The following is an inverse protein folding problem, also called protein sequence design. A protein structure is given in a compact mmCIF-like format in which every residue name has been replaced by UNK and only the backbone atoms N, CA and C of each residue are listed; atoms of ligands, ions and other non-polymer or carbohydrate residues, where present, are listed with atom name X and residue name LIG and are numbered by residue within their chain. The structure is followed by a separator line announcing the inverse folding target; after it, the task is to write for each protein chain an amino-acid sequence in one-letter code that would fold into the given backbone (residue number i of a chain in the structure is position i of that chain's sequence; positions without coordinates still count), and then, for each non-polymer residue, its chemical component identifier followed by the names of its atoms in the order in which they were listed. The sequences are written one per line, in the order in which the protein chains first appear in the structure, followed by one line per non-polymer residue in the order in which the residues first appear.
data_IF_677164727548
#
_entry.id   IF_677164727548
#
_cell.length_a   1.000
_cell.length_b   1.000
_cell.length_c   1.000
_cell.angle_alpha   90.00
_cell.angle_beta   90.00
_cell.angle_gamma   90.00
#
_symmetry.space_group_name_H-M   'P 1'
#
loop_
_entity.id
_entity.type
_entity.pdbx_description
1 polymer ?
#
# COMPACT_ATOMS: atom_id res chain seq x y z
N UNK A 1 -32.60 -10.78 -2.22
CA UNK A 1 -31.17 -9.95 -2.06
C UNK A 1 -29.94 -10.24 -1.63
N UNK A 2 -29.03 -10.59 -2.46
CA UNK A 2 -27.83 -11.16 -2.48
C UNK A 2 -27.32 -9.54 -1.17
N UNK A 3 -26.86 -10.40 -0.58
CA UNK A 3 -25.92 -9.86 0.78
C UNK A 3 -24.61 -9.49 0.15
N UNK A 4 -24.40 -8.14 0.63
CA UNK A 4 -22.30 -7.83 -0.21
C UNK A 4 -22.07 -8.77 1.20
N UNK A 5 -21.40 -9.62 1.01
CA UNK A 5 -20.44 -10.14 2.00
C UNK A 5 -19.17 -9.27 1.98
N UNK A 6 -18.94 -8.40 3.23
CA UNK A 6 -18.34 -7.26 3.39
C UNK A 6 -16.93 -8.04 3.62
N UNK A 7 -16.04 -7.48 2.87
CA UNK A 7 -14.75 -7.82 3.24
C UNK A 7 -14.14 -6.82 3.99
N UNK A 8 -12.92 -7.67 4.24
CA UNK A 8 -12.14 -7.51 5.82
C UNK A 8 -11.38 -6.05 5.47
N UNK A 9 -11.30 -5.29 4.89
CA UNK A 9 -11.26 -3.49 4.46
C UNK A 9 -12.44 -2.79 4.80
N UNK A 10 -13.18 -3.27 4.60
CA UNK A 10 -14.78 -2.66 4.58
C UNK A 10 -15.07 -2.98 6.39
N UNK A 11 -14.28 -3.62 6.97
CA UNK A 11 -14.31 -3.97 8.48
C UNK A 11 -13.49 -2.84 8.93
N UNK A 12 -12.14 -2.50 8.43
CA UNK A 12 -11.16 -1.46 8.95
C UNK A 12 -11.67 -0.43 8.77
N UNK A 13 -12.59 -0.08 7.35
CA UNK A 13 -12.90 1.06 7.02
C UNK A 13 -13.63 1.84 7.99
N UNK A 14 -14.69 0.69 8.48
CA UNK A 14 -15.84 1.25 9.59
C UNK A 14 -15.59 1.03 10.40
N UNK A 15 -13.84 0.64 11.27
CA UNK A 15 -13.53 1.03 12.26
C UNK A 15 -12.77 2.29 12.38
N UNK A 16 -12.21 2.79 11.35
CA UNK A 16 -11.50 4.28 11.05
C UNK A 16 -12.90 5.13 11.29
N UNK A 17 -13.72 4.90 10.39
CA UNK A 17 -15.39 5.74 10.71
C UNK A 17 -15.47 6.16 12.46
N UNK A 18 -15.12 4.98 12.90
CA UNK A 18 -15.57 5.02 14.50
C UNK A 18 -14.30 5.70 15.33
N UNK A 19 -13.08 5.48 14.80
CA UNK A 19 -11.93 6.07 15.86
C UNK A 19 -11.14 7.27 14.84
N UNK A 20 -11.11 7.43 13.83
CA UNK A 20 -10.54 8.18 13.11
C UNK A 20 -10.79 8.24 11.76
N UNK A 21 -12.47 9.19 11.85
CA UNK A 21 -13.21 9.69 10.66
C UNK A 21 -12.53 10.17 9.44
N UNK A 22 -11.49 11.00 9.88
CA UNK A 22 -10.63 11.72 8.44
C UNK A 22 -10.07 10.90 7.83
N UNK A 23 -9.45 9.67 8.76
CA UNK A 23 -8.84 8.87 7.91
C UNK A 23 -9.79 8.27 6.62
N UNK A 24 -10.70 7.69 6.50
CA UNK A 24 -11.78 7.23 5.53
C UNK A 24 -11.85 7.81 4.64
N UNK A 25 -12.42 9.63 4.90
CA UNK A 25 -13.24 10.58 4.12
C UNK A 25 -11.49 11.01 3.32
N UNK A 26 -10.07 11.35 3.76
CA UNK A 26 -9.38 11.39 3.47
C UNK A 26 -8.61 10.63 2.16
N UNK A 27 -8.86 8.98 2.25
CA UNK A 27 -8.93 8.05 1.22
C UNK A 27 -10.10 8.44 0.14
N UNK A 28 -11.12 8.83 0.58
CA UNK A 28 -12.01 8.60 -0.49
C UNK A 28 -11.88 10.09 -0.97
N UNK A 29 -11.36 11.17 -0.92
CA UNK A 29 -11.07 12.48 -1.21
C UNK A 29 -9.85 12.30 -2.14
N UNK A 30 -8.86 11.42 -1.79
CA UNK A 30 -7.39 11.68 -2.77
C UNK A 30 -7.85 10.94 -3.81
N UNK A 31 -9.15 9.65 -3.78
CA UNK A 31 -9.64 9.07 -4.75
C UNK A 31 -9.89 9.68 -6.21
N UNK A 32 -11.22 10.90 -5.10
CA UNK A 32 -12.03 11.63 -6.25
C UNK A 32 -11.00 12.80 -6.49
N UNK A 33 -10.10 13.19 -6.13
CA UNK A 33 -9.16 14.43 -7.04
C UNK A 33 -8.42 13.73 -7.49
N UNK A 34 -8.13 12.26 -7.85
CA UNK A 34 -7.12 11.80 -8.63
C UNK A 34 -8.08 11.48 -9.98
N UNK A 35 -8.81 10.99 -10.04
CA UNK A 35 -9.87 10.69 -10.66
C UNK A 35 -10.12 11.66 -11.57
N UNK A 36 -10.42 12.67 -11.19
CA UNK A 36 -11.17 14.08 -11.73
C UNK A 36 -10.32 15.43 -11.57
N UNK A 37 -9.44 15.49 -11.88
CA UNK A 37 -8.47 16.50 -11.42
C UNK A 37 -9.13 18.11 -11.56
N UNK A 38 -9.17 18.89 -11.60
CA UNK A 38 -9.94 20.11 -11.58
C UNK A 38 -9.13 21.38 -12.54
N UNK A 39 -7.89 20.49 -13.46
CA UNK A 39 -7.84 20.58 -14.93
C UNK A 39 -7.53 20.31 -15.83
N UNK A 40 -8.00 21.20 -16.85
CA UNK A 40 -8.21 20.12 -18.39
C UNK A 40 -7.08 19.50 -18.52
N UNK A 41 -5.89 19.08 -18.00
CA UNK A 41 -5.24 17.73 -17.87
C UNK A 41 -5.14 16.62 -17.36
N UNK A 42 -5.19 15.80 -18.16
CA UNK A 42 -5.70 14.42 -17.88
C UNK A 42 -4.87 14.17 -16.58
N UNK A 43 -5.07 13.26 -15.44
CA UNK A 43 -4.32 12.79 -14.44
C UNK A 43 -3.45 12.06 -14.79
N UNK A 44 -1.71 11.98 -14.47
CA UNK A 44 -1.34 11.15 -14.20
C UNK A 44 -1.76 9.66 -14.02
N UNK A 45 -2.46 9.69 -13.17
CA UNK A 45 -2.99 8.47 -12.09
C UNK A 45 -3.88 7.55 -13.42
N UNK A 46 -4.64 8.45 -14.35
CA UNK A 46 -5.95 7.65 -15.24
C UNK A 46 -4.65 7.15 -16.60
N UNK A 47 -3.73 7.25 -16.57
CA UNK A 47 -2.96 6.31 -17.14
C UNK A 47 -2.51 5.28 -16.67
N UNK A 48 -2.49 5.01 -15.49
CA UNK A 48 -1.75 3.36 -14.92
C UNK A 48 -2.84 3.13 -13.97
N UNK A 49 -3.68 3.64 -12.74
CA UNK A 49 -4.27 3.29 -12.47
C UNK A 49 -5.77 4.75 -11.77
N UNK A 50 -7.15 3.98 -11.38
CA UNK A 50 -8.12 4.54 -10.97
C UNK A 50 -8.19 3.87 -9.51
N UNK A 51 -7.08 4.80 -8.46
CA UNK A 51 -6.84 4.01 -7.41
C UNK A 51 -8.14 4.72 -6.42
N UNK A 52 -8.94 3.04 -5.48
CA UNK A 52 -10.34 3.04 -4.98
C UNK A 52 -9.63 3.06 -3.60
N UNK A 53 -10.54 3.40 -2.14
CA UNK A 53 -9.92 3.46 -0.80
C UNK A 53 -9.38 1.94 -0.46
N UNK A 54 -10.17 0.98 -0.76
CA UNK A 54 -9.15 -0.33 -0.13
C UNK A 54 -7.93 -0.46 -0.59
N UNK A 55 -7.95 0.20 -1.88
CA UNK A 55 -6.43 -0.20 -2.33
C UNK A 55 -5.42 0.16 -1.59
N UNK A 56 -5.69 1.91 -1.46
CA UNK A 56 -5.14 2.83 -0.45
C UNK A 56 -5.03 2.07 0.72
N UNK A 57 -6.02 1.65 1.13
CA UNK A 57 -5.74 1.47 2.49
C UNK A 57 -4.73 -0.13 2.78
N UNK A 58 -5.06 -0.94 1.89
CA UNK A 58 -3.49 -1.61 1.44
C UNK A 58 -2.38 -1.35 1.51
N UNK A 59 -2.14 -0.34 1.25
CA UNK A 59 -0.88 0.35 0.35
C UNK A 59 -0.39 1.00 1.86
N UNK A 60 -1.30 1.45 2.72
CA UNK A 60 -1.22 2.29 4.03
C UNK A 60 -0.95 1.30 5.04
N UNK A 61 -1.43 -0.07 5.05
CA UNK A 61 -1.62 -1.26 6.00
C UNK A 61 0.21 -2.30 5.39
N UNK A 62 0.31 -1.82 4.85
CA UNK A 62 1.31 -3.04 3.88
C UNK A 62 2.82 -1.87 4.48
N UNK A 63 2.88 -0.85 4.24
CA UNK A 63 3.73 0.46 4.24
C UNK A 63 3.88 0.52 5.64
N UNK A 64 2.64 0.60 6.70
CA UNK A 64 2.87 0.95 8.44
C UNK A 64 3.17 -0.34 8.97
N UNK A 65 2.45 -1.21 8.81
CA UNK A 65 2.37 -2.22 9.10
C UNK A 65 3.66 -3.41 9.20
N UNK A 66 3.97 -3.55 7.57
CA UNK A 66 4.79 -4.43 7.28
C UNK A 66 3.46 -5.78 6.87
N UNK A 67 2.49 -5.44 6.76
CA UNK A 67 1.72 -6.61 7.06
C UNK A 67 0.76 -6.37 5.77
N UNK A 68 0.21 -7.51 4.92
CA UNK A 68 -0.53 -7.49 3.86
C UNK A 68 -2.08 -8.08 4.44
N UNK A 69 -1.63 -9.45 5.55
CA UNK A 69 -3.60 -9.93 6.35
C UNK A 69 -4.00 -9.05 6.90
N UNK A 70 -5.12 -8.41 5.93
CA UNK A 70 -6.35 -7.65 6.71
C UNK A 70 -7.20 -7.70 8.16
N UNK A 71 -6.86 -9.22 7.84
CA UNK A 71 -7.49 -10.23 9.37
C UNK A 71 -6.73 -10.09 10.55
N UNK A 72 -5.47 -9.31 10.36
CA UNK A 72 -4.28 -9.43 11.38
C UNK A 72 -4.29 -7.87 11.99
N UNK A 73 -3.96 -7.55 11.10
CA UNK A 73 -4.19 -5.42 11.32
C UNK A 73 -5.68 -5.43 12.04
N UNK A 74 -6.68 -6.08 11.33
CA UNK A 74 -7.82 -5.54 12.02
C UNK A 74 -7.85 -5.78 13.58
N UNK A 75 -7.63 -7.40 13.77
CA UNK A 75 -7.09 -7.27 15.47
C UNK A 75 -6.28 -6.57 16.21
N UNK A 76 -5.41 -5.89 15.31
CA UNK A 76 -4.26 -4.88 16.04
C UNK A 76 -5.02 -3.50 16.13
N UNK A 77 -5.24 -3.14 15.10
CA UNK A 77 -6.27 -1.64 15.54
C UNK A 77 -7.15 -2.08 16.53
N UNK A 78 -7.93 -2.62 17.02
CA UNK A 78 -8.89 -3.02 17.55
C UNK A 78 -8.13 -3.35 18.94
N UNK A 79 -6.90 -2.61 19.33
CA UNK A 79 -5.81 -3.02 20.80
C UNK A 79 -6.10 -4.67 21.16
N UNK A 80 -6.30 -5.21 20.16
CA UNK A 80 -5.94 -6.60 20.69
C UNK A 80 -4.12 -7.16 20.91
N UNK A 81 -4.25 -7.40 22.14
CA UNK A 81 -2.75 -8.47 22.13
C UNK A 81 -2.81 -9.59 21.53
N UNK A 82 -1.87 -9.72 20.51
CA UNK A 82 -1.47 -11.06 20.19
C UNK A 82 -1.34 -12.34 20.90
N UNK A 83 -0.42 -11.86 21.95
CA UNK A 83 -0.24 -13.26 23.24
C UNK A 83 -1.48 -13.41 23.98
N UNK A 84 -1.29 -12.23 24.51
CA UNK A 84 -2.56 -12.36 25.41
C UNK A 84 -4.08 -12.45 25.45
N UNK A 85 -4.47 -11.76 24.18
CA UNK A 85 -5.42 -11.62 23.86
C UNK A 85 -6.33 -10.56 24.44
N UNK A 86 -5.93 -10.06 24.95
CA UNK A 86 -6.37 -8.47 26.08
C UNK A 86 -6.99 -7.43 25.12
N UNK A 87 -7.50 -6.38 24.98
CA UNK A 87 -7.69 -5.44 24.33
C UNK A 87 -7.51 -4.00 25.55
N UNK A 88 -6.90 -2.81 24.97
CA UNK A 88 -6.44 -2.03 25.49
C UNK A 88 -6.55 0.05 24.24
N UNK A 89 -7.61 0.26 25.15
CA UNK A 89 -7.52 1.40 23.98
C UNK A 89 -6.35 2.16 23.82
N UNK A 90 -5.17 2.31 24.80
CA UNK A 90 -3.75 2.86 24.93
C UNK A 90 -3.42 1.84 23.63
N UNK A 91 -3.18 0.69 23.52
CA UNK A 91 -3.07 0.18 22.01
C UNK A 91 -3.50 0.29 20.93
N UNK A 92 -4.62 0.67 20.83
CA UNK A 92 -5.67 0.94 19.85
C UNK A 92 -5.37 2.40 19.14
N UNK A 93 -4.62 3.41 19.98
CA UNK A 93 -4.52 4.72 19.76
C UNK A 93 -2.98 4.70 19.10
N UNK A 94 -2.03 3.93 19.48
CA UNK A 94 -0.66 3.59 18.97
C UNK A 94 -1.05 3.45 18.06
N UNK A 95 -2.25 2.01 17.67
CA UNK A 95 -1.63 1.15 15.95
C UNK A 95 -2.58 2.76 15.30
N UNK A 96 -3.67 3.17 15.58
CA UNK A 96 -4.17 4.61 14.54
C UNK A 96 -2.87 5.74 14.33
N UNK A 97 -2.00 5.92 15.11
CA UNK A 97 -1.11 6.54 15.28
C UNK A 97 -0.16 6.19 14.03
N UNK A 98 0.18 4.91 13.85
CA UNK A 98 0.98 4.38 13.14
C UNK A 98 0.37 4.04 11.55
N UNK A 99 -0.84 3.94 11.55
CA UNK A 99 -1.88 4.02 10.68
C UNK A 99 -2.26 5.27 9.53
N UNK A 100 -2.54 6.31 10.90
CA UNK A 100 -2.09 7.75 10.21
C UNK A 100 -0.77 8.05 9.33
N UNK A 101 0.56 7.74 10.28
CA UNK A 101 1.60 8.00 9.18
C UNK A 101 1.46 7.33 8.00
N UNK A 102 1.33 6.70 8.37
CA UNK A 102 1.86 5.36 6.90
C UNK A 102 0.23 6.17 5.90
N UNK A 103 -0.75 6.39 6.23
CA UNK A 103 -1.06 6.97 5.05
C UNK A 103 -1.13 8.10 4.69
N UNK A 104 -0.71 9.45 5.14
CA UNK A 104 -0.04 10.59 4.82
C UNK A 104 1.23 9.93 3.97
N UNK A 105 2.19 9.23 3.98
CA UNK A 105 2.95 8.67 3.13
C UNK A 105 2.50 8.21 1.72
N UNK A 106 1.14 7.69 1.98
CA UNK A 106 0.82 6.74 0.77
C UNK A 106 -0.19 8.05 0.05
N UNK A 107 -0.99 8.73 0.68
CA UNK A 107 -1.25 9.94 -0.04
C UNK A 107 -0.84 11.42 -0.44
N UNK A 108 0.71 10.95 -0.12
CA UNK A 108 1.79 12.05 -1.31
C UNK A 108 1.59 11.68 -2.38
N UNK A 109 1.28 12.73 -3.12
CA UNK A 109 1.12 13.19 -4.22
C UNK A 109 2.32 12.96 -5.31
N UNK A 110 3.48 13.61 -4.69
CA UNK A 110 4.86 13.18 -4.69
C UNK A 110 5.34 12.09 -4.92
N UNK A 111 4.93 11.14 -3.69
CA UNK A 111 5.40 9.78 -3.82
C UNK A 111 5.11 8.92 -4.99
N UNK A 112 3.66 9.19 -5.46
CA UNK A 112 3.04 8.46 -6.50
C UNK A 112 3.73 9.13 -7.70
N UNK A 113 3.75 10.38 -7.91
CA UNK A 113 4.73 10.96 -9.41
C UNK A 113 6.33 10.37 -9.67
N UNK A 114 6.78 9.72 -8.27
CA UNK A 114 8.39 9.38 -8.47
C UNK A 114 8.14 7.91 -8.78
N UNK A 115 6.88 7.17 -8.31
CA UNK A 115 6.75 5.92 -8.19
C UNK A 115 5.94 5.47 -9.86
N UNK A 116 5.36 6.43 -10.56
CA UNK A 116 5.11 6.60 -11.50
C UNK A 116 6.54 6.41 -12.58
N UNK A 117 7.26 7.26 -12.29
CA UNK A 117 8.67 6.77 -12.84
C UNK A 117 9.57 5.53 -12.49
N UNK A 118 8.92 4.63 -11.95
CA UNK A 118 9.28 3.38 -11.79
C UNK A 118 9.07 2.21 -12.96
N UNK A 119 7.04 2.49 -12.77
CA UNK A 119 6.66 2.13 -14.04
C UNK A 119 6.79 2.65 -15.67
N UNK A 120 7.28 3.42 -15.76
CA UNK A 120 7.65 3.98 -17.02
C UNK A 120 9.16 3.52 -16.83
N UNK A 121 10.07 3.31 -16.50
CA UNK A 121 11.48 2.98 -16.26
C UNK A 121 10.93 1.37 -16.52
N UNK A 122 9.96 0.62 -16.05
CA UNK A 122 9.70 -0.89 -16.02
C UNK A 122 9.43 -1.42 -17.65
N UNK A 123 9.01 -0.27 -18.28
CA UNK A 123 8.40 -0.25 -19.57
C UNK A 123 6.77 0.07 -19.70
N UNK A 124 6.40 0.06 -18.65
CA UNK A 124 4.96 0.36 -18.50
C UNK A 124 4.55 1.75 -18.79
N UNK A 125 3.35 2.13 -19.93
CA UNK A 125 3.15 3.35 -20.30
C UNK A 125 1.74 3.56 -20.02
N UNK A 126 1.21 2.44 -19.85
CA UNK A 126 -0.48 2.49 -19.51
C UNK A 126 -1.59 1.04 -18.45
N UNK A 127 -2.24 1.72 -18.22
CA UNK A 127 -2.56 0.71 -16.81
C UNK A 127 -3.21 -0.34 -17.75
N UNK A 128 -3.56 -0.50 -18.83
CA UNK A 128 -4.07 -2.24 -19.37
C UNK A 128 -3.24 -2.59 -19.82
N UNK A 129 -1.87 -2.72 -19.25
CA UNK A 129 -1.21 -3.44 -20.19
C UNK A 129 -0.45 -4.00 -18.39
N UNK A 130 -1.30 -3.19 -17.46
CA UNK A 130 -0.83 -4.06 -16.12
C UNK A 130 -1.74 -5.02 -15.45
N UNK A 131 -1.53 -6.09 -15.63
CA UNK A 131 -2.30 -7.70 -15.21
C UNK A 131 -2.69 -7.94 -13.84
N UNK A 132 -2.12 -6.63 -12.76
CA UNK A 132 -2.57 -6.44 -11.19
C UNK A 132 -2.35 -5.38 -10.59
N UNK A 133 -3.80 -4.45 -10.59
CA UNK A 133 -4.03 -3.06 -9.70
C UNK A 133 -2.99 -3.67 -8.21
N UNK A 134 -3.74 -4.87 -7.69
CA UNK A 134 -3.02 -5.34 -6.10
C UNK A 134 -1.45 -5.21 -6.30
N UNK A 135 -0.88 -5.70 -7.42
CA UNK A 135 0.31 -5.64 -7.73
C UNK A 135 1.34 -4.65 -7.51
N UNK A 136 0.20 -3.66 -8.49
CA UNK A 136 1.09 -2.36 -8.50
C UNK A 136 0.26 -1.53 -7.09
N UNK A 137 -0.14 -1.60 -5.84
CA UNK A 137 -0.45 -1.14 -5.20
C UNK A 137 1.11 -1.30 -4.07
N UNK A 138 1.07 -2.52 -4.47
CA UNK A 138 2.00 -3.27 -3.00
C UNK A 138 3.11 -2.94 -3.71
N UNK A 139 3.84 -3.06 -4.70
CA UNK A 139 4.95 -2.96 -5.03
C UNK A 139 5.43 -0.75 -4.64
N UNK A 140 3.83 -0.32 -5.14
CA UNK A 140 4.15 1.09 -4.54
C UNK A 140 4.64 0.80 -3.33
N UNK A 141 3.71 0.47 -2.24
CA UNK A 141 4.34 0.36 -0.56
C UNK A 141 5.68 -0.20 -0.06
N UNK A 142 6.13 -1.23 -1.17
CA UNK A 142 7.76 -1.43 -1.50
C UNK A 142 8.20 -0.32 -1.72
N UNK A 143 8.42 0.50 -2.62
CA UNK A 143 9.21 1.76 -3.01
C UNK A 143 9.02 2.73 -1.97
N UNK A 144 8.07 2.77 -0.97
CA UNK A 144 7.67 3.36 0.03
C UNK A 144 8.39 3.11 1.15
N UNK A 145 8.46 1.78 1.69
CA UNK A 145 9.35 0.82 2.35
C UNK A 145 11.56 1.47 2.04
N UNK A 146 11.75 0.80 0.66
CA UNK A 146 13.11 1.31 0.13
C UNK A 146 13.00 3.08 0.65
N UNK A 147 12.18 3.75 -0.17
CA UNK A 147 12.68 5.30 0.00
C UNK A 147 12.49 5.64 2.01
N UNK A 148 11.61 5.49 2.62
CA UNK A 148 11.16 5.76 4.02
C UNK A 148 12.27 5.22 5.15
N UNK A 149 11.91 3.39 4.67
CA UNK A 149 12.63 3.36 5.83
C UNK A 149 14.20 3.21 5.80
N UNK A 150 14.43 2.66 4.47
CA UNK A 150 16.34 2.10 4.55
C UNK A 150 16.71 3.28 3.80
N UNK A 151 15.77 4.38 3.14
CA UNK A 151 16.54 5.71 2.54
C UNK A 151 17.46 5.09 1.57
N UNK A 152 17.40 4.44 1.15
CA UNK A 152 17.53 3.90 0.12
C UNK A 152 18.09 4.81 -1.29
N UNK A 153 19.34 5.10 -2.00
CA UNK A 153 19.29 5.79 -2.97
C UNK A 153 18.09 5.76 -4.25
N UNK A 154 17.96 6.89 -4.54
CA UNK A 154 16.75 7.42 -5.56
C UNK A 154 16.73 6.44 -7.14
N UNK A 155 18.06 6.61 -7.31
CA UNK A 155 18.44 6.25 -8.73
C UNK A 155 18.34 4.74 -8.68
N UNK A 156 18.73 4.09 -7.61
CA UNK A 156 19.08 2.66 -7.21
C UNK A 156 17.71 2.12 -7.35
N UNK A 157 17.12 3.02 -6.54
CA UNK A 157 15.76 2.40 -5.55
C UNK A 157 14.99 2.28 -7.37
N UNK A 158 14.95 3.15 -7.92
CA UNK A 158 13.79 3.29 -9.38
C UNK A 158 14.24 2.31 -9.97
N UNK A 159 16.10 2.02 -10.46
CA UNK A 159 15.86 0.82 -11.07
C UNK A 159 15.49 -0.77 -10.56
N UNK A 160 16.14 -1.05 -9.49
CA UNK A 160 15.43 -2.03 -8.61
C UNK A 160 13.85 -2.20 -8.40
N UNK A 161 13.21 -1.32 -8.21
CA UNK A 161 11.64 -1.80 -8.22
C UNK A 161 11.33 -1.72 -9.57
N UNK A 162 11.69 -1.00 -10.51
CA UNK A 162 11.27 -1.18 -12.09
C UNK A 162 11.74 -3.12 -11.77
N UNK A 163 13.07 -3.23 -12.26
CA UNK A 163 13.06 -4.49 -12.39
C UNK A 163 11.97 -5.45 -11.61
N UNK A 164 11.63 -5.39 -10.00
CA UNK A 164 11.06 -5.66 -9.67
C UNK A 164 9.81 -5.85 -10.37
N UNK A 165 8.69 -4.58 -10.61
CA UNK A 165 7.63 -4.81 -10.75
C UNK A 165 7.24 -5.56 -12.05
N UNK A 166 8.36 -5.57 -12.96
CA UNK A 166 8.47 -5.87 -14.66
C UNK A 166 8.35 -7.58 -14.49
N UNK A 167 9.54 -8.28 -13.25
CA UNK A 167 9.30 -9.56 -13.13
C UNK A 167 8.19 -10.25 -11.91
N UNK A 168 7.76 -8.74 -11.42
CA UNK A 168 6.15 -9.44 -10.67
C UNK A 168 5.11 -9.75 -11.51
N UNK A 169 5.36 -8.83 -12.62
CA UNK A 169 4.22 -8.47 -13.83
C UNK A 169 4.42 -10.25 -14.51
N UNK A 170 5.46 -10.24 -15.23
CA UNK A 170 6.08 -11.20 -15.88
C UNK A 170 5.40 -12.63 -15.09
N UNK A 171 5.83 -12.83 -14.32
CA UNK A 171 5.71 -14.16 -13.25
C UNK A 171 3.92 -14.21 -12.67
N UNK A 172 3.47 -13.24 -12.89
CA UNK A 172 2.21 -13.18 -12.63
C UNK A 172 2.25 -13.69 -10.74
N UNK A 173 3.23 -12.92 -9.82
CA UNK A 173 3.48 -13.20 -8.74
C UNK A 173 2.08 -12.81 -7.70
N UNK A 174 1.63 -11.22 -8.34
CA UNK A 174 0.22 -10.91 -7.04
C UNK A 174 -0.96 -11.34 -8.03
N UNK A 175 -1.09 -12.33 -8.85
CA UNK A 175 -2.12 -12.63 -9.39
C UNK A 175 -3.06 -13.88 -8.89
N UNK A 176 -2.94 -14.51 -8.08
CA UNK A 176 -3.59 -15.86 -7.56
C UNK A 176 -4.11 -15.36 -5.77
N UNK A 177 -2.81 -14.65 -5.20
CA UNK A 177 -2.94 -15.17 -3.94
C UNK A 177 -2.17 -14.18 -3.16
N UNK A 178 -2.25 -12.35 -4.15
CA UNK A 178 -1.58 -11.68 -3.74
C UNK A 178 -1.25 -11.14 -2.32
N UNK A 179 -2.48 -11.27 -1.48
CA UNK A 179 -1.93 -11.05 0.36
C UNK A 179 -1.10 -11.78 1.01
N UNK A 180 -1.34 -13.22 0.69
CA UNK A 180 -0.23 -14.47 0.75
C UNK A 180 0.73 -13.80 0.34
N UNK A 181 0.94 -13.63 -0.76
CA UNK A 181 2.62 -13.75 -1.44
C UNK A 181 3.15 -11.98 -0.96
N UNK A 182 2.60 -11.05 -1.02
CA UNK A 182 3.05 -9.74 0.01
C UNK A 182 3.28 -9.89 1.39
N UNK A 183 2.45 -11.13 2.27
CA UNK A 183 2.75 -10.71 3.37
C UNK A 183 4.08 -11.86 3.41
N UNK A 184 4.34 -12.64 2.75
CA UNK A 184 5.64 -13.31 2.92
C UNK A 184 6.99 -11.76 2.31
N UNK A 185 6.63 -11.55 1.23
CA UNK A 185 7.57 -10.47 0.78
C UNK A 185 7.58 -9.55 1.96
N UNK A 186 6.94 -9.12 2.41
CA UNK A 186 6.89 -8.18 3.73
C UNK A 186 7.98 -8.92 4.80
N UNK A 187 7.57 -10.14 4.79
CA UNK A 187 7.86 -10.76 5.88
C UNK A 187 9.39 -11.07 5.85
N UNK A 188 9.96 -11.16 4.60
CA UNK A 188 11.70 -11.24 4.44
C UNK A 188 12.45 -10.03 4.95
N UNK A 189 11.73 -8.56 4.75
CA UNK A 189 11.98 -7.56 5.34
C UNK A 189 12.40 -7.72 6.44
N UNK A 190 12.27 -8.63 7.35
CA UNK A 190 12.97 -8.32 9.28
C UNK A 190 14.08 -8.51 9.14
N UNK A 191 14.78 -9.59 8.02
CA UNK A 191 16.20 -9.94 8.09
C UNK A 191 17.29 -8.50 7.76
N UNK A 192 16.25 -7.65 6.94
CA UNK A 192 16.26 -6.63 6.14
C UNK A 192 17.19 -5.26 7.10
N UNK A 193 18.40 -4.99 7.15
CA UNK A 193 19.37 -3.71 8.08
C UNK A 193 19.76 -2.69 7.26
N UNK A 194 19.73 -2.19 6.26
CA UNK A 194 20.38 -1.87 5.68
C UNK A 194 19.57 -1.40 3.85
N UNK A 195 19.86 -0.58 3.40
CA UNK A 195 19.23 -0.30 2.23
C UNK A 195 19.64 -1.08 1.21
N UNK A 196 21.30 -1.32 1.00
CA UNK A 196 21.98 -2.30 0.54
C UNK A 196 21.23 -4.08 0.24
N UNK A 197 21.23 -4.05 1.57
CA UNK A 197 20.27 -5.79 1.90
C UNK A 197 18.94 -4.93 1.35
N UNK A 198 18.31 -4.38 1.08
CA UNK A 198 17.13 -4.45 0.70
C UNK A 198 16.90 -4.31 -0.89
N UNK A 199 17.97 -4.06 -1.23
CA UNK A 199 18.05 -4.06 -3.16
C UNK A 199 18.68 -5.47 -3.33
N UNK A 200 19.33 -6.13 -2.47
CA UNK A 200 19.52 -7.07 -2.44
C UNK A 200 18.56 -8.24 -2.37
N UNK A 201 18.04 -7.88 -1.57
CA UNK A 201 16.48 -8.51 -1.45
C UNK A 201 15.50 -8.82 -2.73
N UNK A 202 15.76 -7.73 -3.43
CA UNK A 202 14.56 -7.24 -4.66
C UNK A 202 14.83 -7.50 -6.15
#
# INVERSE_FOLDING_TARGET
SKGTLLNQADFILTLMSVFWDEGRSNLELFCRETRNPDTKDSSPFNYFIEPDPDQLLRASIAYGFKRARLQNVYNVLRGKDLDTGEFSDRRRNKQFKILQKAQEEVLDIQNWHEFFKVLVSAGFRRGDVISSETGLIYTYAMYLIGKNDYKVDPFELRKTMARWFFMSALTARYSSSAETQMEQDLNNLRSVKTGDDFLSLL
#
